data_IF_384709989863
#
_entry.id   IF_384709989863
#
_cell.length_a   1.000
_cell.length_b   1.000
_cell.length_c   1.000
_cell.angle_alpha   90.00
_cell.angle_beta   90.00
_cell.angle_gamma   90.00
#
_symmetry.space_group_name_H-M   'P 1'
#
loop_
_entity.id
_entity.type
_entity.pdbx_description
1 polymer ?
2 non-polymer ?
3 non-polymer ?
4 water ?
#
# COMPACT_ATOMS: atom_id res chain seq x y z
N UNK A 3 14.65 6.72 9.17
CA UNK A 3 14.56 5.48 9.96
C UNK A 3 14.99 4.25 9.14
N UNK A 4 15.51 3.26 9.84
CA UNK A 4 15.92 2.02 9.20
C UNK A 4 14.68 1.16 8.98
N UNK A 5 14.65 0.43 7.87
CA UNK A 5 13.53 -0.47 7.59
C UNK A 5 13.41 -1.53 8.68
N UNK A 6 12.21 -1.67 9.28
CA UNK A 6 12.01 -2.64 10.37
C UNK A 6 11.78 -4.08 9.91
N UNK A 7 11.87 -4.30 8.60
CA UNK A 7 11.71 -5.64 8.01
C UNK A 7 13.03 -6.16 7.45
N UNK A 8 13.76 -5.35 6.68
CA UNK A 8 15.04 -5.80 6.10
C UNK A 8 16.28 -5.29 6.85
N UNK A 9 16.09 -4.33 7.74
CA UNK A 9 17.15 -3.85 8.63
C UNK A 9 18.39 -3.28 7.95
N UNK A 10 18.28 -2.88 6.69
CA UNK A 10 19.39 -2.20 6.01
C UNK A 10 18.92 -0.99 5.19
N UNK A 11 17.81 -1.14 4.48
CA UNK A 11 17.24 -0.04 3.70
C UNK A 11 16.76 1.11 4.58
N UNK A 12 16.72 2.31 4.01
CA UNK A 12 16.20 3.50 4.70
C UNK A 12 14.76 3.74 4.23
N UNK A 13 13.92 4.24 5.14
CA UNK A 13 12.52 4.52 4.81
C UNK A 13 12.45 5.94 4.28
N UNK A 14 11.74 6.11 3.17
CA UNK A 14 11.59 7.42 2.55
C UNK A 14 10.12 7.72 2.32
N UNK A 15 9.80 9.02 2.38
CA UNK A 15 8.43 9.50 2.12
C UNK A 15 8.11 9.43 0.62
N UNK A 16 7.00 8.79 0.29
CA UNK A 16 6.61 8.69 -1.10
C UNK A 16 5.17 8.36 -1.34
N UNK A 17 4.88 8.28 -2.64
CA UNK A 17 3.55 7.99 -3.17
C UNK A 17 3.80 6.86 -4.16
N UNK A 18 3.06 5.78 -4.01
CA UNK A 18 3.30 4.59 -4.82
C UNK A 18 2.00 4.02 -5.35
N UNK A 19 2.10 3.42 -6.53
CA UNK A 19 1.00 2.67 -7.13
C UNK A 19 1.25 1.20 -6.77
N UNK A 20 0.27 0.58 -6.12
CA UNK A 20 0.43 -0.71 -5.46
C UNK A 20 -0.42 -1.78 -6.16
N UNK A 21 0.20 -2.72 -6.86
CA UNK A 21 -0.59 -3.81 -7.44
C UNK A 21 -1.29 -4.66 -6.39
N UNK A 22 -2.51 -5.10 -6.70
CA UNK A 22 -3.28 -5.91 -5.77
C UNK A 22 -4.16 -6.85 -6.57
N UNK A 23 -4.13 -8.13 -6.20
CA UNK A 23 -5.02 -9.16 -6.77
C UNK A 23 -5.92 -9.67 -5.64
N UNK A 24 -7.23 -9.68 -5.88
CA UNK A 24 -8.22 -10.12 -4.92
C UNK A 24 -9.24 -11.01 -5.65
N UNK A 25 -9.37 -12.25 -5.19
CA UNK A 25 -10.28 -13.21 -5.83
C UNK A 25 -10.07 -13.29 -7.35
N UNK A 26 -8.80 -13.26 -7.73
CA UNK A 26 -8.38 -13.37 -9.12
C UNK A 26 -8.50 -12.10 -9.93
N UNK A 27 -9.02 -11.02 -9.34
CA UNK A 27 -9.17 -9.76 -10.06
C UNK A 27 -7.97 -8.88 -9.75
N UNK A 28 -7.35 -8.36 -10.80
CA UNK A 28 -6.13 -7.56 -10.67
C UNK A 28 -6.41 -6.08 -10.78
N UNK A 29 -5.77 -5.30 -9.91
CA UNK A 29 -5.87 -3.86 -9.99
C UNK A 29 -4.55 -3.23 -9.58
N UNK A 30 -4.50 -1.91 -9.71
CA UNK A 30 -3.40 -1.14 -9.15
C UNK A 30 -4.03 -0.06 -8.28
N UNK A 31 -3.65 -0.03 -7.01
CA UNK A 31 -4.15 0.94 -6.05
C UNK A 31 -3.27 2.19 -6.23
N UNK A 32 -3.85 3.25 -6.76
CA UNK A 32 -3.06 4.40 -7.22
C UNK A 32 -2.84 5.44 -6.13
N UNK A 33 -1.64 6.01 -6.14
CA UNK A 33 -1.37 7.20 -5.36
C UNK A 33 -1.42 7.03 -3.85
N UNK A 34 -0.81 5.95 -3.38
CA UNK A 34 -0.82 5.59 -1.93
C UNK A 34 0.36 6.23 -1.23
N UNK A 35 0.06 7.19 -0.36
CA UNK A 35 1.07 7.87 0.43
C UNK A 35 1.54 6.98 1.57
N UNK A 36 2.82 7.07 1.88
CA UNK A 36 3.40 6.28 2.96
C UNK A 36 4.88 6.49 3.06
N UNK A 37 5.50 5.80 4.01
CA UNK A 37 6.94 5.62 4.00
C UNK A 37 7.23 4.29 3.31
N UNK A 38 8.27 4.29 2.49
CA UNK A 38 8.65 3.10 1.73
C UNK A 38 10.13 2.79 1.87
N UNK A 39 10.44 1.51 2.00
CA UNK A 39 11.84 1.10 2.06
C UNK A 39 12.45 1.13 0.65
N UNK A 40 13.55 1.85 0.49
CA UNK A 40 14.24 1.89 -0.83
C UNK A 40 14.82 0.53 -1.26
N UNK A 41 15.01 -0.39 -0.30
CA UNK A 41 15.64 -1.69 -0.55
C UNK A 41 14.66 -2.82 -0.82
N UNK A 42 13.71 -3.04 0.09
CA UNK A 42 12.77 -4.17 0.01
C UNK A 42 11.33 -3.77 -0.27
N UNK A 43 11.07 -2.46 -0.34
CA UNK A 43 9.74 -1.91 -0.66
C UNK A 43 8.65 -2.08 0.42
N UNK A 44 9.01 -2.56 1.62
CA UNK A 44 8.11 -2.50 2.78
C UNK A 44 7.51 -1.11 2.93
N UNK A 45 6.22 -1.05 3.29
CA UNK A 45 5.54 0.23 3.51
C UNK A 45 5.18 0.40 4.97
N UNK A 46 5.25 1.64 5.43
CA UNK A 46 4.78 2.03 6.74
C UNK A 46 3.79 3.17 6.51
N UNK A 47 2.54 2.95 6.92
CA UNK A 47 1.48 3.94 6.80
C UNK A 47 0.95 4.28 8.18
N UNK A 48 0.86 5.57 8.46
CA UNK A 48 0.28 6.02 9.71
C UNK A 48 -1.25 5.92 9.64
N UNK A 49 -1.95 6.37 10.67
CA UNK A 49 -3.39 6.16 10.73
C UNK A 49 -4.10 6.75 9.52
N UNK A 50 -3.80 8.01 9.21
CA UNK A 50 -4.50 8.71 8.14
C UNK A 50 -4.20 8.04 6.79
N UNK A 51 -2.93 7.70 6.61
CA UNK A 51 -2.48 7.01 5.40
C UNK A 51 -3.14 5.64 5.27
N UNK A 52 -3.24 4.93 6.39
CA UNK A 52 -3.86 3.60 6.43
C UNK A 52 -5.33 3.70 6.06
N UNK A 53 -6.00 4.74 6.57
CA UNK A 53 -7.42 4.92 6.29
C UNK A 53 -7.66 5.12 4.79
N UNK A 54 -6.85 5.97 4.18
CA UNK A 54 -6.94 6.23 2.73
C UNK A 54 -6.67 4.95 1.91
N UNK A 55 -5.61 4.23 2.29
CA UNK A 55 -5.23 2.99 1.60
C UNK A 55 -6.34 1.97 1.71
N UNK A 56 -6.83 1.75 2.93
CA UNK A 56 -7.87 0.72 3.15
C UNK A 56 -9.20 1.09 2.50
N UNK A 57 -9.51 2.38 2.38
CA UNK A 57 -10.69 2.78 1.64
C UNK A 57 -10.61 2.30 0.19
N UNK A 58 -9.44 2.45 -0.43
CA UNK A 58 -9.25 1.96 -1.79
C UNK A 58 -9.38 0.44 -1.87
N UNK A 59 -8.72 -0.22 -0.93
CA UNK A 59 -8.70 -1.68 -0.88
C UNK A 59 -10.12 -2.19 -0.74
N UNK A 60 -10.86 -1.62 0.19
CA UNK A 60 -12.20 -2.12 0.45
C UNK A 60 -13.19 -1.79 -0.67
N UNK A 61 -13.04 -0.63 -1.30
CA UNK A 61 -13.86 -0.30 -2.46
C UNK A 61 -13.64 -1.33 -3.57
N UNK A 62 -12.39 -1.71 -3.79
CA UNK A 62 -12.05 -2.69 -4.83
C UNK A 62 -12.67 -4.05 -4.48
N UNK A 63 -12.43 -4.51 -3.26
CA UNK A 63 -13.01 -5.79 -2.81
C UNK A 63 -14.52 -5.78 -2.97
N UNK A 64 -15.19 -4.71 -2.56
CA UNK A 64 -16.65 -4.62 -2.70
C UNK A 64 -17.12 -4.77 -4.14
N UNK A 65 -16.43 -4.10 -5.05
CA UNK A 65 -16.76 -4.17 -6.47
C UNK A 65 -16.59 -5.58 -6.99
N UNK A 66 -15.46 -6.21 -6.66
CA UNK A 66 -15.22 -7.61 -7.08
C UNK A 66 -16.29 -8.55 -6.55
N UNK A 67 -16.64 -8.40 -5.28
CA UNK A 67 -17.64 -9.29 -4.66
C UNK A 67 -19.02 -9.11 -5.29
N UNK A 68 -19.36 -7.88 -5.67
CA UNK A 68 -20.65 -7.56 -6.30
C UNK A 68 -20.71 -7.87 -7.81
N UNK A 69 -19.59 -8.28 -8.39
CA UNK A 69 -19.51 -8.56 -9.83
C UNK A 69 -19.28 -10.04 -10.07
X LIG B 1 13.32 -2.90 3.83
X LIG C 1 -0.57 -5.82 -2.16
X LIG C 1 -1.60 -5.95 -1.19
X LIG C 1 -2.35 -4.64 -1.06
X LIG C 1 -3.52 -4.82 -0.26
X LIG C 1 -3.17 -5.01 1.12
X LIG C 1 -4.41 -5.36 1.79
X LIG C 1 -4.26 -4.78 3.04
X LIG C 1 -3.23 -5.39 3.83
X LIG C 1 -3.60 -5.25 5.31
X LIG C 1 -3.17 -6.44 5.97
#
# INVERSE_FOLDING_TARGET
>A
GHMKCPVCHQGEMVSGIKDIPYTFRGRKTVLKGIHGLYCVHCEESIMNKEESDAFMAQVKAFRASVNAETVAPEFIVK
>B hetero
1 ZN ZN
>C hetero
1 PE4 O1 C1 C2 O2 C3 C4 O3 C5 C6 O4
#
